data_IF_633506287787
#
_entry.id   IF_633506287787
#
_cell.length_a   1.000
_cell.length_b   1.000
_cell.length_c   1.000
_cell.angle_alpha   90.00
_cell.angle_beta   90.00
_cell.angle_gamma   90.00
#
_symmetry.space_group_name_H-M   'P 1'
#
loop_
_entity.id
_entity.type
_entity.pdbx_description
1 polymer ?
#
# COMPACT_ATOMS: atom_id res chain seq x y z
N UNK A 1 13.97 2.98 41.49
CA UNK A 1 12.87 2.73 40.65
C UNK A 1 12.40 3.91 39.93
N UNK A 2 13.23 3.94 39.02
CA UNK A 2 12.81 5.13 38.20
C UNK A 2 13.45 5.03 36.63
N UNK A 3 12.11 4.23 36.09
CA UNK A 3 12.37 3.90 34.48
C UNK A 3 12.52 5.11 33.70
N UNK A 4 13.52 5.05 33.05
CA UNK A 4 14.12 6.24 31.99
C UNK A 4 12.92 6.39 30.54
N UNK A 5 12.28 6.85 30.65
CA UNK A 5 11.06 6.79 29.81
C UNK A 5 12.49 7.16 28.12
N UNK A 6 13.34 7.62 28.06
CA UNK A 6 14.55 8.18 27.16
C UNK A 6 15.07 6.66 26.56
N UNK A 7 15.54 5.99 27.52
CA UNK A 7 16.21 4.88 27.16
C UNK A 7 15.53 3.61 26.64
N UNK A 8 14.06 3.60 26.47
CA UNK A 8 13.01 2.60 26.00
C UNK A 8 12.72 3.52 24.80
N UNK A 9 12.75 4.76 24.81
CA UNK A 9 12.19 5.23 23.27
C UNK A 9 13.59 4.94 22.27
N UNK A 10 14.90 5.19 22.73
CA UNK A 10 15.79 4.95 21.93
C UNK A 10 16.08 3.69 21.70
N UNK A 11 15.78 3.01 22.42
CA UNK A 11 16.00 1.22 22.13
C UNK A 11 14.83 0.75 21.09
N UNK A 12 13.46 1.27 21.37
CA UNK A 12 12.46 1.24 20.21
C UNK A 12 12.79 1.62 19.13
N UNK A 13 13.93 2.96 18.91
CA UNK A 13 13.63 3.95 17.45
C UNK A 13 15.07 2.76 16.93
N UNK A 14 15.68 2.31 17.75
CA UNK A 14 16.86 1.41 17.30
C UNK A 14 16.58 -0.13 16.47
N UNK A 15 15.51 -0.68 17.07
CA UNK A 15 14.36 -1.89 16.79
C UNK A 15 13.97 -1.57 15.36
N UNK A 16 13.11 -0.45 15.38
CA UNK A 16 12.22 -0.08 13.79
C UNK A 16 13.77 0.22 12.79
N UNK A 17 15.03 1.06 12.75
CA UNK A 17 15.72 0.78 11.93
C UNK A 17 15.97 -0.61 12.00
N UNK A 18 16.57 -1.34 12.51
CA UNK A 18 16.79 -2.56 12.09
C UNK A 18 15.85 -3.62 11.51
N UNK A 19 14.38 -3.32 12.28
CA UNK A 19 13.44 -4.26 10.94
C UNK A 19 13.56 -3.13 9.64
N UNK A 20 13.33 -2.17 9.58
CA UNK A 20 13.22 -1.08 7.98
C UNK A 20 14.77 -1.66 7.39
N UNK A 21 16.33 -2.25 7.77
CA UNK A 21 17.19 -2.89 7.23
C UNK A 21 17.16 -3.92 6.86
N UNK A 22 16.14 -4.88 7.71
CA UNK A 22 15.69 -6.01 7.36
C UNK A 22 14.71 -6.75 6.01
N UNK A 23 14.30 -5.64 5.81
CA UNK A 23 13.09 -5.26 4.51
C UNK A 23 13.65 -5.71 3.33
N UNK A 24 13.84 -6.70 2.74
CA UNK A 24 14.26 -6.62 1.37
C UNK A 24 13.46 -5.32 0.23
N UNK A 25 14.29 -4.48 0.09
CA UNK A 25 14.01 -3.68 -0.80
C UNK A 25 13.78 -4.51 -2.58
N UNK A 26 12.50 -4.31 -2.84
CA UNK A 26 12.31 -5.23 -4.07
C UNK A 26 12.46 -4.64 -4.99
N UNK A 27 13.08 -5.78 -5.97
CA UNK A 27 13.60 -5.40 -6.93
C UNK A 27 12.58 -5.45 -8.00
N UNK A 28 13.21 -4.20 -9.16
CA UNK A 28 13.03 -3.94 -10.01
C UNK A 28 11.68 -4.81 -10.90
N UNK A 29 11.74 -5.54 -11.23
CA UNK A 29 11.19 -6.93 -11.14
C UNK A 29 10.05 -7.21 -10.38
N UNK A 30 10.14 -7.88 -9.80
CA UNK A 30 8.82 -7.63 -8.31
C UNK A 30 8.07 -6.53 -8.79
N UNK A 31 8.45 -4.79 -8.52
CA UNK A 31 7.80 -3.46 -8.07
C UNK A 31 7.22 -3.94 -9.87
N UNK A 32 7.86 -3.79 -11.08
CA UNK A 32 6.95 -4.21 -12.34
C UNK A 32 5.77 -5.00 -12.16
N UNK A 33 5.83 -6.17 -12.14
CA UNK A 33 5.01 -7.07 -11.98
C UNK A 33 3.81 -6.93 -11.03
N UNK A 34 3.61 -6.38 -9.88
CA UNK A 34 3.18 -5.84 -9.14
C UNK A 34 2.22 -4.42 -9.53
N UNK A 35 2.98 -4.01 -10.27
CA UNK A 35 2.54 -2.93 -10.77
C UNK A 35 1.57 -3.12 -11.91
N UNK A 36 1.93 -4.33 -12.77
CA UNK A 36 1.00 -4.18 -13.49
C UNK A 36 -0.14 -4.75 -13.51
N UNK A 37 -0.45 -5.89 -12.67
CA UNK A 37 -1.46 -6.27 -12.28
C UNK A 37 -2.51 -5.84 -11.39
N UNK A 38 -1.84 -4.63 -10.33
CA UNK A 38 -2.57 -3.89 -9.74
C UNK A 38 -3.58 -2.77 -10.90
N UNK A 39 -2.90 -2.34 -11.95
CA UNK A 39 -3.52 -0.97 -12.60
C UNK A 39 -4.11 -2.07 -13.72
N UNK A 40 -4.38 -3.75 -13.70
CA UNK A 40 -5.29 -4.20 -14.66
C UNK A 40 -6.53 -4.78 -13.61
N UNK A 41 -5.83 -4.48 -12.25
CA UNK A 41 -7.02 -4.91 -11.25
C UNK A 41 -8.14 -3.49 -11.12
N UNK A 42 -7.57 -2.27 -11.06
CA UNK A 42 -8.02 -0.61 -10.79
C UNK A 42 -8.95 -0.52 -12.17
N UNK A 43 -8.45 -0.80 -13.57
CA UNK A 43 -8.98 -0.45 -14.39
C UNK A 43 -10.18 -1.56 -14.64
N UNK A 44 -9.64 -2.54 -14.75
CA UNK A 44 -11.73 -3.74 -14.70
C UNK A 44 -12.44 -3.26 -13.63
N UNK A 45 -11.87 -3.17 -12.57
CA UNK A 45 -13.27 -2.71 -11.32
C UNK A 45 -13.81 -1.43 -11.83
N UNK A 46 -12.84 -0.38 -12.28
CA UNK A 46 -13.06 1.08 -12.94
C UNK A 46 -14.18 0.75 -14.27
N UNK A 47 -13.76 0.41 -14.78
CA UNK A 47 -14.48 0.08 -16.63
C UNK A 47 -15.87 -0.52 -15.56
N UNK A 48 -15.89 -1.84 -14.88
CA UNK A 48 -17.37 -1.95 -14.77
C UNK A 48 -18.22 -1.46 -13.79
N UNK A 49 -17.55 -0.11 -13.04
CA UNK A 49 -18.07 0.91 -12.01
C UNK A 49 -18.51 1.56 -13.18
N UNK A 50 -17.82 2.34 -13.94
CA UNK A 50 -18.22 2.95 -14.85
C UNK A 50 -19.17 2.56 -15.97
N UNK A 51 -19.44 1.65 -16.44
CA UNK A 51 -20.62 0.90 -17.28
C UNK A 51 -21.78 1.03 -15.85
N UNK A 52 -21.37 0.44 -14.73
CA UNK A 52 -23.10 0.82 -14.54
C UNK A 52 -23.44 2.34 -14.00
N UNK A 53 -22.71 2.96 -13.79
CA UNK A 53 -22.75 4.33 -13.22
C UNK A 53 -23.35 5.33 -14.92
N UNK A 54 -22.60 4.76 -15.84
CA UNK A 54 -23.32 5.05 -17.53
C UNK A 54 -24.79 4.87 -17.65
N UNK A 55 -24.65 3.31 -17.50
CA UNK A 55 -26.21 2.84 -17.79
C UNK A 55 -27.17 3.56 -16.76
N UNK A 56 -27.03 3.88 -15.38
CA UNK A 56 -28.29 4.47 -14.74
C UNK A 56 -28.25 5.64 -15.14
N UNK A 57 -27.03 6.42 -15.66
CA UNK A 57 -27.46 7.92 -16.03
C UNK A 57 -28.11 8.18 -17.01
N UNK A 58 -27.96 6.53 -18.01
CA UNK A 58 -28.54 6.77 -19.38
C UNK A 58 -30.14 6.63 -19.15
N UNK A 59 -30.76 5.46 -17.76
CA UNK A 59 -32.28 5.23 -17.73
C UNK A 59 -32.48 6.36 -16.91
N UNK A 60 -31.94 7.13 -16.14
CA UNK A 60 -32.73 8.33 -15.42
C UNK A 60 -32.72 9.03 -15.62
N UNK A 61 -32.76 9.28 -16.94
CA UNK A 61 -32.54 11.20 -17.65
C UNK A 61 -34.19 10.75 -18.35
#
# INVERSE_FOLDING_TARGET
MSWNIKEKLTSFYLQCVRVWNLLRKPTNEEFKMVAKVSALGILAIGAVGFIIADIIKIFFK
#
